data_IF_525536624494
#
_entry.id   IF_525536624494
#
_cell.length_a   1.000
_cell.length_b   1.000
_cell.length_c   1.000
_cell.angle_alpha   90.00
_cell.angle_beta   90.00
_cell.angle_gamma   90.00
#
_symmetry.space_group_name_H-M   'P 1'
#
loop_
_entity.id
_entity.type
_entity.pdbx_description
1 polymer ?
#
# COMPACT_ATOMS: atom_id res chain seq x y z
N UNK A 1 4.58 11.21 -5.20
CA UNK A 1 5.45 10.85 -5.53
C UNK A 1 5.21 9.10 -5.80
N UNK A 2 5.03 8.85 -6.51
CA UNK A 2 5.56 7.13 -6.67
C UNK A 2 6.20 6.27 -6.37
N UNK A 3 6.71 6.21 -4.83
CA UNK A 3 7.89 5.50 -4.40
C UNK A 3 8.21 4.43 -4.84
N UNK A 4 8.48 3.71 -5.97
CA UNK A 4 9.14 2.70 -6.55
C UNK A 4 7.91 1.49 -6.90
N UNK A 5 6.56 1.86 -6.98
CA UNK A 5 5.81 0.86 -7.30
C UNK A 5 5.71 0.39 -8.03
N UNK A 6 6.80 1.02 -9.26
CA UNK A 6 6.83 0.69 -10.68
C UNK A 6 8.09 -0.37 -10.68
N UNK A 7 8.85 -0.04 -9.83
CA UNK A 7 10.18 -1.55 -9.75
C UNK A 7 10.42 -2.63 -8.96
N UNK A 8 8.65 -2.72 -8.45
CA UNK A 8 8.33 -3.80 -8.08
C UNK A 8 7.99 -5.39 -9.34
N UNK A 9 8.17 -6.44 -9.35
CA UNK A 9 7.81 -7.13 -10.60
C UNK A 9 6.59 -8.27 -9.95
N UNK A 10 5.47 -7.25 -9.93
CA UNK A 10 4.30 -7.81 -9.13
C UNK A 10 3.69 -8.36 -10.84
N UNK A 11 3.40 -9.70 -9.94
CA UNK A 11 2.38 -10.65 -10.96
C UNK A 11 1.05 -10.31 -11.04
N UNK A 12 1.26 -10.03 -12.51
CA UNK A 12 -0.41 -9.19 -12.66
C UNK A 12 -1.02 -10.35 -13.80
N UNK A 13 -1.08 -11.87 -13.66
CA UNK A 13 -1.76 -12.57 -14.22
C UNK A 13 -1.11 -12.96 -15.51
N UNK A 14 -2.16 -13.60 -16.44
CA UNK A 14 -3.21 -13.98 -16.23
C UNK A 14 -3.24 -15.19 -14.63
N UNK A 15 -4.25 -15.07 -14.11
CA UNK A 15 -4.61 -15.71 -13.28
C UNK A 15 -5.61 -16.68 -13.26
N UNK A 16 -5.51 -18.31 -12.39
CA UNK A 16 -6.56 -19.13 -12.76
C UNK A 16 -7.20 -19.25 -11.87
N UNK A 17 -7.43 -18.84 -10.74
CA UNK A 17 -7.80 -18.89 -9.80
C UNK A 17 -8.37 -17.69 -8.59
N UNK A 18 -9.23 -17.51 -8.10
CA UNK A 18 -8.89 -16.51 -7.11
C UNK A 18 -8.24 -15.89 -6.23
N UNK A 19 -7.50 -17.54 -5.35
CA UNK A 19 -6.85 -17.72 -4.64
C UNK A 19 -5.46 -17.29 -4.87
N UNK A 20 -4.89 -17.79 -6.48
CA UNK A 20 -3.67 -17.28 -6.89
C UNK A 20 -3.76 -15.46 -6.81
N UNK A 21 -4.69 -15.50 -7.58
CA UNK A 21 -5.07 -13.83 -7.47
C UNK A 21 -5.12 -12.93 -6.01
N UNK A 22 -5.54 -12.96 -5.05
CA UNK A 22 -5.42 -12.74 -3.82
C UNK A 22 -4.02 -12.95 -3.34
N UNK A 23 -3.54 -14.50 -3.38
CA UNK A 23 -1.80 -14.85 -2.81
C UNK A 23 -0.89 -13.49 -3.65
N UNK A 24 -1.06 -13.43 -5.04
CA UNK A 24 -0.09 -12.74 -5.80
C UNK A 24 -0.57 -11.18 -5.38
N UNK A 25 -1.35 -10.33 -4.64
CA UNK A 25 -2.33 -9.17 -4.24
C UNK A 25 -1.37 -9.18 -2.85
N UNK A 26 -1.57 -10.15 -1.85
CA UNK A 26 -0.64 -9.96 -0.20
C UNK A 26 0.65 -10.33 -0.75
N UNK A 27 1.53 -10.71 -1.47
CA UNK A 27 2.96 -10.94 -1.65
C UNK A 27 3.67 -9.32 -2.62
N UNK A 28 2.63 -9.12 -3.63
CA UNK A 28 3.00 -7.63 -3.90
C UNK A 28 2.92 -5.93 -2.25
N UNK A 29 2.29 -6.57 -1.49
CA UNK A 29 1.93 -5.93 -0.67
C UNK A 29 2.88 -6.07 0.31
N UNK A 30 3.94 -7.61 0.67
CA UNK A 30 4.75 -7.84 1.16
C UNK A 30 5.75 -7.03 0.68
N UNK A 31 6.15 -7.69 -0.29
CA UNK A 31 7.40 -6.93 -1.09
C UNK A 31 7.55 -5.69 -1.22
N UNK A 32 6.27 -4.77 -1.04
CA UNK A 32 6.25 -3.57 -1.06
C UNK A 32 6.46 -2.98 -0.16
N UNK A 33 5.96 -3.42 0.97
CA UNK A 33 6.34 -3.06 2.93
C UNK A 33 8.10 -3.49 3.23
N UNK A 34 8.74 -4.50 2.35
CA UNK A 34 10.27 -4.76 2.21
C UNK A 34 11.08 -3.84 1.83
N UNK A 35 10.65 -2.68 0.66
CA UNK A 35 10.95 -1.65 0.21
C UNK A 35 11.73 -0.34 0.95
N UNK A 36 10.08 -0.29 1.88
CA UNK A 36 10.13 0.68 2.59
C UNK A 36 11.14 0.63 3.26
N UNK A 37 11.63 2.07 3.04
CA UNK A 37 13.29 2.47 3.76
C UNK A 37 13.27 2.56 5.45
N UNK A 38 13.67 2.06 5.94
CA UNK A 38 14.21 2.02 7.01
C UNK A 38 14.79 3.14 6.99
N UNK A 39 14.11 4.44 8.32
CA UNK A 39 14.99 5.68 8.49
C UNK A 39 15.94 4.89 9.82
N UNK A 40 16.82 5.95 9.89
CA UNK A 40 17.67 5.18 11.32
C UNK A 40 17.26 5.90 12.60
N UNK A 41 15.50 6.16 12.51
CA UNK A 41 15.10 6.31 13.94
C UNK A 41 14.79 5.35 14.95
N UNK A 42 15.90 4.69 14.80
CA UNK A 42 15.79 3.79 16.33
C UNK A 42 16.01 4.72 17.43
N UNK A 43 15.05 3.99 18.06
CA UNK A 43 13.99 4.84 19.28
C UNK A 43 13.26 6.20 19.41
N UNK A 44 12.50 5.77 19.72
CA UNK A 44 11.17 6.07 19.85
C UNK A 44 11.86 7.46 20.59
N UNK A 45 11.53 8.97 20.07
CA UNK A 45 12.21 9.85 20.83
C UNK A 45 11.48 9.91 22.30
N UNK A 46 12.51 10.08 23.40
CA UNK A 46 11.80 9.81 24.56
C UNK A 46 10.97 10.56 25.15
N UNK A 47 9.63 10.01 25.40
CA UNK A 47 8.84 10.66 26.29
C UNK A 47 9.35 11.56 27.22
N UNK A 48 9.44 13.03 27.59
CA UNK A 48 9.60 13.54 28.28
C UNK A 48 9.23 12.91 29.67
N UNK A 49 10.32 12.38 30.53
CA UNK A 49 9.67 12.22 32.17
C UNK A 49 9.64 13.20 33.33
N UNK A 50 9.01 13.39 34.20
CA UNK A 50 9.00 14.29 34.57
C UNK A 50 10.55 14.48 35.99
N UNK A 51 10.55 13.02 36.12
CA UNK A 51 11.92 12.42 36.87
C UNK A 51 13.37 12.84 36.17
N UNK A 52 13.37 13.34 35.30
CA UNK A 52 14.50 13.42 34.43
C UNK A 52 14.77 15.23 34.18
N UNK A 53 13.88 15.98 34.87
CA UNK A 53 14.06 17.40 34.84
C UNK A 53 14.30 18.09 36.11
N UNK A 54 15.09 19.09 36.70
CA UNK A 54 15.12 19.56 38.03
C UNK A 54 14.03 20.46 38.22
N UNK A 55 12.97 20.55 37.18
CA UNK A 55 12.51 22.11 36.85
C UNK A 55 11.33 21.93 36.68
N UNK A 56 10.08 22.25 36.40
CA UNK A 56 8.87 22.39 35.73
C UNK A 56 9.12 22.97 34.27
N UNK A 57 9.56 24.39 34.62
CA UNK A 57 9.61 25.07 33.07
C UNK A 57 10.62 23.93 32.20
N UNK A 58 11.67 23.25 32.58
CA UNK A 58 12.27 22.56 31.58
C UNK A 58 11.85 21.20 31.26
N UNK A 59 10.84 20.66 31.88
CA UNK A 59 10.26 19.59 32.07
C UNK A 59 9.51 20.32 30.36
N UNK A 60 8.48 21.33 30.86
CA UNK A 60 7.25 21.69 29.72
C UNK A 60 8.08 22.09 28.55
N UNK A 61 8.93 22.70 29.13
CA UNK A 61 9.52 23.06 27.19
C UNK A 61 10.13 22.21 26.41
N UNK A 62 10.90 20.91 27.52
CA UNK A 62 11.01 19.54 26.41
C UNK A 62 9.48 18.71 25.83
N UNK A 63 8.63 18.99 26.68
CA UNK A 63 7.34 18.41 26.43
C UNK A 63 6.55 19.44 24.75
N UNK A 64 6.57 20.63 25.23
CA UNK A 64 6.50 21.69 23.94
C UNK A 64 7.01 21.20 22.28
N UNK A 65 8.67 20.90 22.86
CA UNK A 65 9.52 20.63 21.98
C UNK A 65 8.89 19.09 21.39
N UNK A 66 8.89 18.20 22.29
CA UNK A 66 8.55 16.86 22.04
C UNK A 66 7.12 16.71 20.79
N UNK A 67 6.16 17.99 21.32
CA UNK A 67 4.58 17.86 20.69
C UNK A 67 4.63 18.77 19.32
N UNK A 68 5.99 19.53 19.17
CA UNK A 68 5.90 20.19 17.67
C UNK A 68 6.84 19.19 17.20
N UNK A 69 7.59 18.79 17.59
CA UNK A 69 8.63 16.95 16.76
C UNK A 69 7.16 16.19 15.97
N UNK A 70 6.27 15.88 16.90
CA UNK A 70 5.28 15.16 16.43
C UNK A 70 3.96 16.12 15.64
N UNK A 71 3.76 17.19 15.97
CA UNK A 71 2.29 17.61 15.12
C UNK A 71 3.03 18.28 13.99
N UNK A 72 4.13 18.80 13.68
CA UNK A 72 5.04 19.49 12.30
C UNK A 72 5.16 17.97 11.80
N UNK A 73 3.99 17.96 10.76
CA UNK A 73 3.79 16.57 9.80
C UNK A 73 4.78 15.59 9.75
N UNK A 74 5.34 15.07 10.95
CA UNK A 74 6.26 13.96 10.95
C UNK A 74 5.45 13.02 11.86
N UNK A 75 4.31 12.27 11.05
CA UNK A 75 4.17 11.63 11.17
C UNK A 75 4.68 9.99 12.07
N UNK A 76 3.98 9.57 12.81
CA UNK A 76 4.72 8.16 12.88
C UNK A 76 3.82 7.32 12.08
N UNK A 77 3.77 7.55 10.29
CA UNK A 77 4.04 6.78 9.42
C UNK A 77 5.35 7.53 8.86
N UNK A 78 6.27 7.75 9.95
CA UNK A 78 7.95 7.14 9.56
C UNK A 78 7.93 5.68 9.41
N UNK A 79 9.10 5.24 8.93
CA UNK A 79 9.57 3.75 8.32
C UNK A 79 9.08 3.11 9.86
N UNK A 80 8.60 2.98 10.81
CA UNK A 80 7.66 2.39 12.03
C UNK A 80 6.73 1.41 11.47
N UNK A 81 6.27 1.74 10.56
CA UNK A 81 5.21 0.89 10.04
C UNK A 81 5.94 -0.36 8.94
N UNK A 82 6.73 -0.65 8.69
CA UNK A 82 7.74 -2.04 8.04
C UNK A 82 6.85 -2.94 9.00
N UNK A 83 7.16 -3.24 10.33
CA UNK A 83 6.70 -4.21 10.85
C UNK A 83 5.40 -4.42 11.04
N UNK A 84 3.99 -3.21 10.77
CA UNK A 84 2.93 -3.30 11.12
C UNK A 84 2.30 -3.77 10.04
N UNK A 85 3.13 -3.69 8.70
CA UNK A 85 2.56 -4.04 7.32
C UNK A 85 3.03 -4.96 6.88
N UNK A 86 4.07 -5.21 7.85
CA UNK A 86 4.90 -7.13 7.52
C UNK A 86 3.30 -8.09 8.39
N UNK A 87 3.44 -7.64 10.05
CA UNK A 87 2.19 -8.38 10.69
C UNK A 87 1.25 -8.44 9.85
N UNK A 88 0.42 -7.05 9.44
CA UNK A 88 -0.93 -7.29 8.78
C UNK A 88 -0.91 -7.95 7.68
N UNK A 89 0.19 -7.97 6.45
CA UNK A 89 0.54 -9.02 5.57
C UNK A 89 0.07 -10.24 5.61
N UNK A 90 1.02 -11.03 6.79
CA UNK A 90 0.70 -12.25 7.48
C UNK A 90 -0.73 -12.14 7.85
N UNK A 91 -1.30 -11.64 8.29
CA UNK A 91 -2.70 -11.81 9.12
C UNK A 91 -3.88 -12.04 7.94
N UNK A 92 -3.31 -11.00 6.89
CA UNK A 92 -3.90 -11.26 5.19
C UNK A 92 -4.42 -12.23 4.50
N UNK A 93 -2.67 -12.45 4.22
CA UNK A 93 -2.64 -14.04 3.98
C UNK A 93 -3.21 -15.23 4.84
N UNK A 94 -3.19 -14.93 5.99
CA UNK A 94 -4.21 -15.96 6.97
C UNK A 94 -5.40 -15.88 6.51
N UNK A 95 -6.12 -14.22 6.44
CA UNK A 95 -7.77 -14.63 6.22
C UNK A 95 -8.03 -15.26 5.17
N UNK A 96 -7.21 -14.51 3.79
CA UNK A 96 -7.67 -15.18 2.39
C UNK A 96 -7.76 -16.73 2.69
N UNK A 97 -6.47 -17.52 3.36
CA UNK A 97 -6.84 -18.66 3.13
C UNK A 97 -8.15 -19.27 3.88
N UNK A 98 -8.60 -18.90 4.84
CA UNK A 98 -9.19 -19.23 5.46
C UNK A 98 -10.89 -18.60 4.91
N UNK A 99 -10.96 -17.76 3.74
CA UNK A 99 -11.91 -17.30 3.09
C UNK A 99 -12.45 -18.61 2.24
N UNK A 100 -13.49 -19.16 2.49
CA UNK A 100 -14.76 -20.18 1.49
C UNK A 100 -14.86 -18.90 0.46
N UNK A 101 -13.69 -18.79 -0.47
CA UNK A 101 -14.09 -17.94 -1.40
C UNK A 101 -15.42 -18.63 -2.74
N UNK A 102 -16.04 -17.93 -2.75
CA UNK A 102 -17.37 -18.55 -3.89
C UNK A 102 -16.70 -19.38 -4.66
N UNK A 103 -16.77 -20.44 -5.50
CA UNK A 103 -16.79 -20.95 -6.38
C UNK A 103 -18.09 -19.69 -7.48
N UNK A 104 -17.00 -18.71 -7.59
CA UNK A 104 -17.58 -18.06 -8.80
C UNK A 104 -16.74 -18.84 -10.30
N UNK A 105 -17.66 -18.99 -11.52
CA UNK A 105 -17.08 -19.77 -12.39
C UNK A 105 -15.68 -19.19 -12.81
N UNK A 106 -14.51 -19.98 -12.33
CA UNK A 106 -13.63 -20.16 -12.38
C UNK A 106 -12.85 -19.84 -13.98
N UNK A 107 -13.79 -19.41 -14.55
CA UNK A 107 -13.55 -19.54 -16.40
C UNK A 107 -13.22 -18.46 -16.54
N UNK A 108 -13.37 -17.03 -15.85
CA UNK A 108 -13.17 -15.64 -16.54
C UNK A 108 -12.23 -15.01 -15.79
N UNK A 109 -11.35 -14.47 -15.88
CA UNK A 109 -10.26 -13.68 -15.63
C UNK A 109 -10.03 -12.48 -16.34
N UNK A 110 -11.13 -11.97 -16.81
CA UNK A 110 -10.92 -10.20 -17.68
C UNK A 110 -9.53 -9.05 -17.29
N UNK A 111 -9.13 -9.38 -18.32
CA UNK A 111 -8.29 -8.12 -18.31
C UNK A 111 -9.02 -6.38 -17.90
N UNK A 112 -8.23 -5.95 -16.60
CA UNK A 112 -8.73 -4.99 -16.16
C UNK A 112 -7.45 -3.72 -16.50
N UNK A 113 -8.11 -2.64 -17.02
CA UNK A 113 -7.20 -1.21 -16.99
C UNK A 113 -7.34 -0.11 -15.72
N UNK A 114 -6.17 -0.34 -14.63
CA UNK A 114 -6.58 0.55 -13.73
C UNK A 114 -6.59 2.37 -13.74
N UNK A 115 -6.27 2.50 -14.92
CA UNK A 115 -6.25 4.05 -15.15
C UNK A 115 -7.36 4.61 -16.25
N UNK A 116 -7.94 4.45 -16.77
CA UNK A 116 -8.98 4.56 -17.34
C UNK A 116 -9.51 6.23 -17.86
N UNK A 117 -8.14 7.20 -17.42
CA UNK A 117 -8.22 8.64 -17.67
C UNK A 117 -8.56 9.04 -18.66
N UNK A 118 -8.84 10.40 -19.31
CA UNK A 118 -9.34 10.48 -20.81
C UNK A 118 -8.35 10.90 -21.23
N UNK A 119 -7.08 10.86 -20.60
CA UNK A 119 -6.10 11.30 -21.47
C UNK A 119 -5.12 9.98 -22.10
N UNK A 120 -5.80 9.02 -21.48
CA UNK A 120 -5.92 7.19 -21.81
C UNK A 120 -6.20 7.01 -23.48
N UNK A 121 -7.64 7.80 -23.71
CA UNK A 121 -8.59 7.33 -24.72
C UNK A 121 -8.71 8.21 -25.74
N UNK A 122 -8.42 7.83 -26.95
CA UNK A 122 -8.48 8.32 -27.64
C UNK A 122 -9.62 8.38 -28.92
N UNK A 123 -10.30 9.34 -29.17
CA UNK A 123 -11.75 9.55 -30.25
C UNK A 123 -10.99 9.87 -31.56
N UNK A 124 -11.72 9.65 -32.45
CA UNK A 124 -11.91 10.04 -34.01
C UNK A 124 -12.38 11.62 -34.41
N UNK A 125 -12.72 12.25 -35.13
CA UNK A 125 -13.08 13.39 -35.45
C UNK A 125 -15.09 13.37 -35.07
N UNK A 126 -15.63 11.90 -35.31
CA UNK A 126 -16.99 11.62 -35.07
C UNK A 126 -17.23 11.20 -33.44
N UNK A 127 -16.49 11.58 -32.74
CA UNK A 127 -16.26 11.45 -31.24
C UNK A 127 -16.27 9.49 -30.83
N UNK A 128 -16.03 8.74 -31.99
CA UNK A 128 -15.77 7.24 -31.41
C UNK A 128 -14.53 6.81 -30.33
N UNK A 129 -14.66 5.92 -29.61
CA UNK A 129 -13.42 5.30 -29.28
C UNK A 129 -12.46 4.53 -29.72
N UNK A 130 -11.29 5.38 -30.31
CA UNK A 130 -10.41 4.34 -31.74
C UNK A 130 -9.06 3.87 -30.92
N UNK A 131 -8.83 4.34 -29.79
CA UNK A 131 -7.63 3.69 -28.99
C UNK A 131 -7.78 3.96 -27.33
N UNK A 132 -7.58 2.78 -26.59
CA UNK A 132 -7.16 3.07 -25.65
C UNK A 132 -5.74 2.59 -24.72
N UNK A 133 -4.51 3.24 -24.13
CA UNK A 133 -3.44 3.24 -24.28
C UNK A 133 -3.11 2.87 -22.76
N UNK A 134 -1.70 2.86 -22.20
CA UNK A 134 -1.47 3.06 -20.79
C UNK A 134 -1.78 1.81 -20.16
N UNK A 135 -1.80 0.31 -20.94
CA UNK A 135 -2.18 -0.75 -20.50
C UNK A 135 -0.67 -1.68 -19.47
N UNK A 136 0.43 -0.76 -19.02
CA UNK A 136 1.31 -1.64 -18.39
C UNK A 136 1.33 -1.96 -16.98
N UNK A 137 0.02 -1.28 -16.71
CA UNK A 137 -0.15 -2.00 -15.44
C UNK A 137 -1.52 -2.96 -15.20
N UNK A 138 -2.19 -3.38 -16.17
CA UNK A 138 -3.49 -3.62 -16.55
C UNK A 138 -3.04 -5.16 -16.05
N UNK A 139 -4.20 -5.45 -15.39
CA UNK A 139 -4.07 -7.07 -14.25
C UNK A 139 -5.40 -7.79 -14.58
N UNK A 140 -5.61 -8.77 -14.70
CA UNK A 140 -6.05 -10.04 -14.79
C UNK A 140 -7.34 -9.88 -13.20
N UNK A 141 -8.12 -9.76 -12.91
CA UNK A 141 -8.79 -9.82 -12.22
C UNK A 141 -10.53 -10.85 -12.23
N UNK A 142 -10.77 -11.43 -10.74
CA UNK A 142 -11.87 -12.19 -10.22
C UNK A 142 -12.94 -11.15 -11.17
N UNK A 143 -13.73 -11.72 -11.86
CA UNK A 143 -15.59 -11.17 -12.60
C UNK A 143 -16.12 -10.38 -11.13
N UNK A 144 -15.78 -10.27 -10.02
CA UNK A 144 -16.87 -10.08 -8.94
C UNK A 144 -16.48 -8.62 -8.91
N UNK A 145 -14.88 -8.12 -9.34
CA UNK A 145 -14.35 -7.17 -9.20
C UNK A 145 -14.41 -6.41 -10.02
N UNK A 146 -14.63 -6.56 -11.59
CA UNK A 146 -14.67 -5.55 -13.00
C UNK A 146 -15.78 -4.41 -12.30
#
# INVERSE_FOLDING_TARGET
MLHGRYSLDIQRGPFTSEAKFYDSLVSAFLEHAEILQLSHHCFVAPVPSRDDYQSSIQYESAVNLWNDFVAVGGKTDSSDNRLDYIIAGHALHDIVRQLELPTVNSETFPLYHPNPSVNNIYVDDDYNITYIIDWAFASSIPEPML
#
